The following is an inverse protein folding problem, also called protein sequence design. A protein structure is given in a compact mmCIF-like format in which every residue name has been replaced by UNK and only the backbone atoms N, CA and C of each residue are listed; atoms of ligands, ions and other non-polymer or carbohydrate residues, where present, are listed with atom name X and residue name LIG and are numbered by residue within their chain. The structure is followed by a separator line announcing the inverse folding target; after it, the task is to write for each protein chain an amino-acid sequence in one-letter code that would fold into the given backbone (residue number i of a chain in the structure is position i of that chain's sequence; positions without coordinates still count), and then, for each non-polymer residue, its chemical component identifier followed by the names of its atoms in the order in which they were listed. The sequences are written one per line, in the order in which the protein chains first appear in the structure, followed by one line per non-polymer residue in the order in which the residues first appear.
data_IF_428660265882
#
_entry.id   IF_428660265882
#
_cell.length_a   1.000
_cell.length_b   1.000
_cell.length_c   1.000
_cell.angle_alpha   90.00
_cell.angle_beta   90.00
_cell.angle_gamma   90.00
#
_symmetry.space_group_name_H-M   'P 1'
#
loop_
_entity.id
_entity.type
_entity.pdbx_description
1 polymer ?
#
# COMPACT_ATOMS: atom_id res chain seq x y z
N UNK A 1 15.31 -19.67 -3.15
CA UNK A 1 15.07 -18.76 -4.48
C UNK A 1 14.29 -17.54 -3.90
N UNK A 2 15.12 -16.10 -4.78
CA UNK A 2 15.00 -14.86 -4.08
C UNK A 2 13.72 -14.14 -5.52
N UNK A 3 12.76 -13.88 -4.81
CA UNK A 3 12.42 -13.54 -5.84
C UNK A 3 12.86 -12.00 -6.13
N UNK A 4 12.48 -11.09 -7.46
CA UNK A 4 12.91 -9.98 -8.08
C UNK A 4 12.12 -8.97 -7.86
N UNK A 5 12.73 -7.44 -7.92
CA UNK A 5 12.03 -6.73 -7.49
C UNK A 5 10.22 -6.50 -7.52
N UNK A 6 10.00 -6.93 -9.07
CA UNK A 6 8.43 -6.63 -9.29
C UNK A 6 7.59 -7.62 -8.56
N UNK A 7 8.32 -9.07 -8.47
CA UNK A 7 7.25 -10.13 -8.03
C UNK A 7 7.31 -9.48 -6.28
N UNK A 8 8.54 -9.31 -5.87
CA UNK A 8 8.70 -8.32 -4.57
C UNK A 8 7.95 -7.71 -3.81
N UNK A 9 7.59 -6.68 -4.95
CA UNK A 9 6.42 -5.29 -4.87
C UNK A 9 5.03 -5.66 -4.99
N UNK A 10 4.49 -6.76 -5.41
CA UNK A 10 3.25 -7.57 -6.14
C UNK A 10 2.93 -8.24 -4.80
N UNK A 11 3.74 -9.23 -4.20
CA UNK A 11 3.59 -9.68 -2.93
C UNK A 11 3.78 -8.69 -1.78
N UNK A 12 4.43 -7.61 -1.48
CA UNK A 12 4.37 -6.82 -0.29
C UNK A 12 3.19 -6.49 -0.30
N UNK A 13 2.43 -5.85 -1.45
CA UNK A 13 1.20 -5.17 -1.96
C UNK A 13 -0.30 -5.90 -1.66
N UNK A 14 -0.25 -6.77 -2.04
CA UNK A 14 -1.08 -8.15 -1.82
C UNK A 14 -1.47 -8.43 -0.15
N UNK A 15 0.08 -8.70 0.30
CA UNK A 15 -0.35 -8.61 1.96
C UNK A 15 -0.86 -7.12 2.87
N UNK A 16 -0.04 -6.13 2.06
CA UNK A 16 -0.79 -5.02 2.71
C UNK A 16 -1.74 -3.90 2.50
N UNK A 17 -2.41 -4.63 1.13
CA UNK A 17 -3.92 -4.23 1.01
C UNK A 17 -5.00 -5.17 1.09
N UNK A 18 -4.96 -6.32 1.90
CA UNK A 18 -5.62 -7.43 2.39
C UNK A 18 -6.19 -6.70 3.19
N UNK A 19 -7.77 -6.97 3.17
CA UNK A 19 -8.37 -6.87 4.28
C UNK A 19 -9.14 -8.02 5.19
N UNK A 20 -8.02 -9.08 5.19
CA UNK A 20 -8.54 -9.88 6.07
C UNK A 20 -8.77 -11.65 5.63
N UNK A 21 -9.11 -10.84 4.11
CA UNK A 21 -9.80 -12.15 3.44
C UNK A 21 -8.98 -12.89 2.47
N UNK A 22 -7.21 -12.84 2.86
CA UNK A 22 -6.41 -13.28 2.15
C UNK A 22 -6.23 -12.72 0.70
N UNK A 23 -6.82 -11.84 0.24
CA UNK A 23 -7.03 -11.40 -0.93
C UNK A 23 -7.13 -9.72 -0.90
N UNK A 24 -6.15 -8.59 -1.70
CA UNK A 24 -6.32 -7.47 -1.89
C UNK A 24 -7.70 -7.08 -1.95
N UNK A 25 -8.35 -5.95 -1.19
CA UNK A 25 -9.70 -5.72 -1.13
C UNK A 25 -9.68 -4.56 -2.15
N UNK A 26 -10.90 -4.48 -2.97
CA UNK A 26 -11.44 -4.55 -4.35
C UNK A 26 -11.21 -3.24 -4.42
N UNK A 27 -11.08 -1.86 -3.67
CA UNK A 27 -11.15 -1.00 -4.00
C UNK A 27 -9.51 -0.18 -4.11
N UNK A 28 -8.59 -0.95 -3.91
CA UNK A 28 -7.16 -1.17 -3.81
C UNK A 28 -6.55 -1.71 -5.24
N UNK A 29 -7.22 -2.37 -6.15
CA UNK A 29 -7.06 -2.80 -6.96
C UNK A 29 -6.11 -1.81 -8.04
N UNK A 30 -6.75 -0.86 -8.10
CA UNK A 30 -6.28 0.16 -9.14
C UNK A 30 -5.11 0.42 -8.60
N UNK A 31 -5.01 0.83 -7.47
CA UNK A 31 -3.65 1.24 -6.83
C UNK A 31 -2.55 0.27 -7.05
N UNK A 32 -3.01 -0.91 -6.76
CA UNK A 32 -1.77 -2.11 -7.29
C UNK A 32 -1.72 -2.15 -8.44
N UNK A 33 -2.69 -2.18 -9.50
CA UNK A 33 -1.75 -1.75 -10.94
C UNK A 33 -0.87 -0.47 -11.01
N UNK A 34 -1.41 0.36 -10.63
CA UNK A 34 -0.80 1.70 -11.03
C UNK A 34 0.71 1.31 -10.32
N UNK A 35 1.10 0.86 -9.28
CA UNK A 35 2.19 0.73 -8.43
C UNK A 35 2.61 -0.59 -8.81
N UNK A 36 2.18 -1.45 -9.89
CA UNK A 36 3.04 -2.67 -10.49
C UNK A 36 3.84 -1.62 -11.99
N UNK A 37 2.82 -1.11 -12.93
CA UNK A 37 3.11 -0.80 -13.97
C UNK A 37 4.10 0.68 -14.15
N UNK A 38 4.28 1.08 -12.89
CA UNK A 38 5.13 2.31 -12.93
C UNK A 38 6.77 1.30 -13.17
N UNK A 39 7.38 2.23 -13.47
CA UNK A 39 8.86 1.68 -14.33
C UNK A 39 10.44 1.32 -13.25
N UNK A 40 9.69 1.53 -12.28
CA UNK A 40 11.06 1.80 -10.91
C UNK A 40 10.24 0.72 -9.79
N UNK A 41 10.43 -0.50 -9.45
CA UNK A 41 9.71 -0.91 -8.71
C UNK A 41 10.61 -0.88 -7.57
N UNK A 42 11.95 -1.03 -7.09
CA UNK A 42 13.00 -0.74 -6.39
C UNK A 42 12.21 0.95 -5.58
N UNK A 43 12.17 1.69 -6.21
CA UNK A 43 11.41 3.11 -5.15
C UNK A 43 10.16 2.86 -4.88
N UNK A 44 9.48 2.27 -5.25
CA UNK A 44 8.42 1.76 -4.26
C UNK A 44 8.19 0.97 -3.19
N UNK A 45 9.76 -0.07 -3.47
CA UNK A 45 9.46 -0.89 -2.13
C UNK A 45 10.49 0.30 -1.33
N UNK A 46 10.88 1.16 -1.83
CA UNK A 46 11.61 1.94 -0.45
C UNK A 46 10.58 3.19 0.15
N UNK A 47 9.56 3.35 -1.10
CA UNK A 47 8.33 4.11 -0.11
C UNK A 47 8.01 2.93 0.73
N UNK A 48 7.42 2.03 0.69
CA UNK A 48 6.96 0.60 1.28
C UNK A 48 8.09 0.69 2.75
N UNK A 49 8.95 1.12 2.72
CA UNK A 49 9.80 1.20 3.89
C UNK A 49 9.33 2.08 4.78
N UNK A 50 8.28 3.13 4.52
CA UNK A 50 8.21 4.18 5.72
C UNK A 50 7.27 3.51 6.47
N UNK A 51 7.60 3.46 7.21
CA UNK A 51 5.78 2.48 8.58
C UNK A 51 5.17 3.49 8.40
N UNK A 52 5.09 4.70 8.16
CA UNK A 52 3.61 5.62 8.23
C UNK A 52 2.54 5.25 7.23
N UNK A 53 2.96 4.96 5.68
CA UNK A 53 2.99 4.40 4.55
C UNK A 53 2.37 3.10 4.73
N UNK A 54 3.10 2.38 5.65
CA UNK A 54 2.54 0.92 5.97
C UNK A 54 0.87 1.17 6.58
N UNK A 55 1.56 1.52 7.67
CA UNK A 55 0.09 1.85 8.39
C UNK A 55 -1.00 2.90 7.42
N UNK A 56 -0.67 3.61 7.18
CA UNK A 56 -2.14 4.04 6.33
C UNK A 56 -2.30 2.86 4.97
N UNK A 57 -1.63 2.78 4.65
CA UNK A 57 -2.33 1.68 3.40
C UNK A 57 -2.64 0.40 4.00
N UNK A 58 -2.35 0.09 5.59
CA UNK A 58 -3.00 -1.06 5.83
C UNK A 58 -4.15 -0.64 6.66
N UNK A 59 -4.44 0.54 7.41
CA UNK A 59 -5.66 0.81 7.67
C UNK A 59 -6.42 1.26 6.36
N UNK A 60 -6.37 1.81 5.71
CA UNK A 60 -7.63 1.58 4.71
C UNK A 60 -8.10 0.01 4.33
N UNK A 61 -6.55 -0.32 4.17
CA UNK A 61 -7.27 -1.63 3.76
C UNK A 61 -8.23 -2.69 4.54
N UNK A 62 -8.22 -2.13 6.23
CA UNK A 62 -8.75 -3.18 6.87
C UNK A 62 -9.89 -2.09 7.17
N UNK A 63 -10.18 -1.34 6.59
CA UNK A 63 -11.43 -0.29 7.06
C UNK A 63 -11.27 0.14 8.50
N UNK A 64 -9.87 0.02 8.94
CA UNK A 64 -9.50 1.14 10.39
C UNK A 64 -9.53 2.77 10.45
N UNK A 65 -9.22 3.04 8.94
CA UNK A 65 -9.06 4.41 8.60
C UNK A 65 -9.93 4.67 7.33
N UNK A 66 -11.29 5.31 7.44
CA UNK A 66 -12.24 5.35 6.08
C UNK A 66 -11.69 6.02 4.91
N UNK A 67 -12.03 5.31 3.90
CA UNK A 67 -11.49 5.78 2.32
C UNK A 67 -12.16 6.95 2.58
N UNK A 68 -12.23 8.18 2.94
CA UNK A 68 -12.68 9.46 2.70
C UNK A 68 -11.57 10.65 2.53
N UNK A 69 -11.81 11.32 2.26
CA UNK A 69 -10.90 12.55 2.13
C UNK A 69 -10.57 13.03 4.29
N UNK A 70 -11.77 13.32 4.99
CA UNK A 70 -11.40 13.43 5.97
C UNK A 70 -10.69 11.96 7.06
N UNK A 71 -11.21 11.03 6.11
CA UNK A 71 -9.92 10.13 7.29
C UNK A 71 -8.63 9.99 6.79
N UNK A 72 -8.17 10.15 5.56
CA UNK A 72 -6.83 10.55 4.70
C UNK A 72 -6.45 11.94 5.99
N UNK A 73 -7.89 12.99 6.21
CA UNK A 73 -6.58 14.05 6.46
C UNK A 73 -6.69 13.92 8.10
N UNK A 74 -7.05 13.27 8.98
CA UNK A 74 -6.77 12.97 10.13
C UNK A 74 -5.50 11.86 10.26
N UNK A 75 -4.66 11.56 8.92
CA UNK A 75 -3.64 11.18 9.13
C UNK A 75 -2.40 11.39 8.72
N UNK A 76 -2.53 12.82 9.26
CA UNK A 76 -1.75 14.16 8.97
C UNK A 76 0.02 13.86 9.42
N UNK A 77 0.74 13.08 10.08
CA UNK A 77 2.28 12.88 10.40
C UNK A 77 2.87 12.49 8.87
N UNK A 78 1.78 12.30 7.58
CA UNK A 78 2.77 12.05 6.43
C UNK A 78 3.10 13.13 5.69
N UNK A 79 2.62 14.66 5.74
CA UNK A 79 2.57 15.89 5.52
C UNK A 79 3.72 16.13 5.60
N UNK A 80 4.33 16.32 6.83
CA UNK A 80 5.61 17.12 6.91
C UNK A 80 6.95 16.47 7.22
N UNK A 81 7.64 16.50 6.32
CA UNK A 81 8.86 16.48 6.05
C UNK A 81 9.52 16.56 4.44
#
# INVERSE_FOLDING_TARGET
MALCEHCTLANTLAHLLDDGSGRVAPEFLPLVKILLEMDRPKSRLIWLRNPNVVRLLHGLATGSIPLTHDGLHQETPLANR
#
